data_IF_185823146109
#
_entry.id   IF_185823146109
#
_cell.length_a   1.000
_cell.length_b   1.000
_cell.length_c   1.000
_cell.angle_alpha   90.00
_cell.angle_beta   90.00
_cell.angle_gamma   90.00
#
_symmetry.space_group_name_H-M   'P 1'
#
loop_
_entity.id
_entity.type
_entity.pdbx_description
1 polymer ?
#
# COMPACT_ATOMS: atom_id res chain seq x y z
N UNK A 1 -1.47 51.10 35.21
CA UNK A 1 -1.64 49.77 35.18
C UNK A 1 -0.09 49.47 35.53
N UNK A 2 -1.00 47.96 36.41
CA UNK A 2 0.37 47.36 36.94
C UNK A 2 0.83 46.39 36.24
N UNK A 3 2.23 46.47 36.64
CA UNK A 3 3.11 45.89 36.07
C UNK A 3 3.22 44.17 35.44
N UNK A 4 2.71 43.62 36.24
CA UNK A 4 2.61 42.01 36.41
C UNK A 4 1.35 42.16 34.95
N UNK A 5 0.37 43.04 34.69
CA UNK A 5 -0.30 42.53 33.52
C UNK A 5 -0.13 42.66 32.15
N UNK A 6 1.23 43.58 32.17
CA UNK A 6 2.09 43.53 30.27
C UNK A 6 2.49 42.64 30.54
N UNK A 7 3.14 41.50 31.66
CA UNK A 7 3.95 40.36 31.42
C UNK A 7 3.05 39.43 31.03
N UNK A 8 1.91 39.22 31.72
CA UNK A 8 1.06 38.45 31.06
C UNK A 8 0.36 38.04 29.67
N UNK A 9 0.23 39.70 28.82
CA UNK A 9 -0.29 40.11 27.92
C UNK A 9 1.17 38.84 27.03
N UNK A 10 2.74 39.39 27.43
CA UNK A 10 3.57 39.12 26.72
C UNK A 10 3.35 37.40 27.01
N UNK A 11 3.12 36.59 27.55
CA UNK A 11 3.60 35.40 27.83
C UNK A 11 2.09 35.13 27.20
N UNK A 12 0.83 35.35 27.04
CA UNK A 12 -0.25 35.00 26.57
C UNK A 12 -0.46 35.11 24.59
N UNK A 13 0.27 35.92 24.55
CA UNK A 13 0.62 36.78 22.89
C UNK A 13 1.72 35.03 22.66
N UNK A 14 2.90 35.23 23.49
CA UNK A 14 3.92 34.32 22.89
C UNK A 14 2.93 32.90 23.04
N UNK A 15 2.68 32.43 23.55
CA UNK A 15 1.72 31.30 24.13
C UNK A 15 0.70 30.94 22.83
N UNK A 16 -0.15 32.04 22.06
CA UNK A 16 -0.63 31.86 21.28
C UNK A 16 0.12 31.51 19.31
N UNK A 17 0.78 33.09 19.91
CA UNK A 17 1.59 32.55 18.40
C UNK A 17 2.61 31.30 18.21
N UNK A 18 2.65 30.72 19.03
CA UNK A 18 3.52 29.94 19.26
C UNK A 18 2.68 28.47 18.58
N UNK A 19 1.79 28.44 19.26
CA UNK A 19 0.45 27.26 18.92
C UNK A 19 0.13 27.58 17.39
N UNK A 20 -0.37 28.68 16.82
CA UNK A 20 -0.62 28.94 15.82
C UNK A 20 0.52 28.42 14.37
N UNK A 21 1.85 29.00 14.66
CA UNK A 21 3.09 28.74 14.20
C UNK A 21 3.41 26.84 13.94
N UNK A 22 2.84 26.10 15.39
CA UNK A 22 2.77 24.78 15.73
C UNK A 22 2.09 24.41 14.68
N UNK A 23 0.70 24.74 14.56
CA UNK A 23 -0.71 24.49 13.82
C UNK A 23 -0.15 24.84 11.99
N UNK A 24 0.41 25.43 11.63
CA UNK A 24 0.56 26.09 10.47
C UNK A 24 1.44 24.84 10.48
N UNK A 25 3.18 24.45 10.98
CA UNK A 25 3.66 23.72 10.79
C UNK A 25 3.19 22.09 10.38
N UNK A 26 2.23 21.68 11.42
CA UNK A 26 1.97 20.51 11.20
C UNK A 26 1.00 20.11 9.93
N UNK A 27 -0.02 21.10 9.45
CA UNK A 27 -0.45 21.23 8.27
C UNK A 27 0.06 21.01 7.07
N UNK A 28 1.34 21.83 7.33
CA UNK A 28 2.29 21.35 5.75
C UNK A 28 3.06 20.23 5.82
N UNK A 29 3.71 19.62 7.23
CA UNK A 29 3.63 18.45 7.23
C UNK A 29 3.07 17.22 6.50
N UNK A 30 1.51 17.36 7.23
CA UNK A 30 0.96 16.28 6.34
C UNK A 30 0.62 16.50 4.77
N UNK A 31 0.71 17.73 4.37
CA UNK A 31 0.72 17.50 2.98
C UNK A 31 2.19 17.10 2.28
N UNK A 32 2.63 17.06 2.78
CA UNK A 32 4.59 16.88 2.42
C UNK A 32 3.88 15.59 2.74
N UNK A 33 3.90 14.24 3.87
CA UNK A 33 3.87 12.98 4.06
C UNK A 33 2.01 12.73 2.62
N UNK A 34 1.21 13.29 2.53
CA UNK A 34 0.74 12.57 1.27
C UNK A 34 1.05 12.73 0.27
N UNK A 35 2.22 13.73 0.33
CA UNK A 35 2.62 13.81 -0.96
C UNK A 35 3.75 12.45 -1.10
N UNK A 36 4.76 12.42 -0.24
CA UNK A 36 5.32 11.26 -0.38
C UNK A 36 4.30 9.50 -0.24
N UNK A 37 3.14 9.66 0.24
CA UNK A 37 2.38 8.83 -0.25
C UNK A 37 2.35 7.95 -1.07
N UNK A 38 1.54 9.61 -2.12
CA UNK A 38 0.97 9.31 -4.01
C UNK A 38 2.28 9.17 -4.02
N UNK A 39 3.89 9.58 -4.15
CA UNK A 39 5.17 8.99 -4.91
C UNK A 39 5.63 7.64 -4.92
N UNK A 40 5.34 7.31 -3.63
CA UNK A 40 5.10 5.88 -3.14
C UNK A 40 4.45 4.77 -4.18
N UNK A 41 2.96 5.58 -4.08
CA UNK A 41 1.48 4.84 -4.98
C UNK A 41 2.35 4.66 -6.38
N UNK A 42 2.67 5.57 -6.72
CA UNK A 42 3.08 5.92 -8.51
C UNK A 42 4.25 4.61 -8.23
N UNK A 43 5.23 5.23 -7.76
CA UNK A 43 6.49 3.64 -7.98
C UNK A 43 6.05 2.28 -7.87
N UNK A 44 5.19 2.41 -6.70
CA UNK A 44 4.62 0.78 -6.79
C UNK A 44 3.63 0.48 -7.86
N UNK A 45 3.13 1.42 -8.34
CA UNK A 45 2.27 1.20 -9.44
C UNK A 45 3.09 0.80 -11.00
N UNK A 46 4.56 1.39 -11.02
CA UNK A 46 4.94 0.91 -12.05
C UNK A 46 5.88 -0.11 -11.63
N UNK A 47 5.80 -0.45 -10.34
CA UNK A 47 6.79 -1.71 -10.25
C UNK A 47 5.39 -3.36 -10.17
N UNK A 48 4.71 -2.82 -9.96
CA UNK A 48 3.02 -3.70 -9.97
C UNK A 48 3.18 -4.07 -11.79
N UNK A 49 3.53 -3.97 -12.47
CA UNK A 49 3.39 -4.08 -14.28
C UNK A 49 4.74 -5.06 -14.32
N UNK A 50 5.76 -4.31 -13.82
CA UNK A 50 7.14 -5.42 -13.86
C UNK A 50 7.03 -6.65 -13.14
N UNK A 51 6.43 -6.59 -11.86
CA UNK A 51 6.00 -7.85 -11.29
C UNK A 51 5.15 -9.17 -11.82
N UNK A 52 4.40 -8.24 -12.69
CA UNK A 52 3.18 -8.77 -13.40
C UNK A 52 3.53 -9.65 -14.46
N UNK A 53 4.48 -8.96 -15.14
CA UNK A 53 5.36 -9.75 -16.43
C UNK A 53 6.49 -11.05 -15.68
N UNK A 54 6.94 -10.67 -14.64
CA UNK A 54 7.70 -11.61 -14.17
C UNK A 54 6.43 -12.88 -13.83
N UNK A 55 5.52 -12.30 -13.37
CA UNK A 55 4.45 -13.54 -12.91
C UNK A 55 4.08 -14.28 -14.12
N UNK A 56 3.97 -13.58 -15.12
CA UNK A 56 3.47 -14.44 -16.33
C UNK A 56 4.37 -15.36 -16.95
N UNK A 57 6.14 -14.90 -16.96
CA UNK A 57 7.11 -15.69 -17.09
C UNK A 57 7.27 -16.74 -16.62
N UNK A 58 6.53 -17.03 -14.85
CA UNK A 58 6.82 -18.19 -14.16
C UNK A 58 5.58 -18.96 -14.36
N UNK A 59 4.20 -18.72 -15.01
CA UNK A 59 3.44 -19.43 -15.09
C UNK A 59 3.35 -19.70 -16.80
N UNK A 60 4.04 -19.43 -18.07
CA UNK A 60 4.73 -20.05 -18.97
C UNK A 60 5.47 -21.35 -18.51
N UNK A 61 6.24 -20.87 -17.59
CA UNK A 61 7.48 -22.04 -17.47
C UNK A 61 6.62 -22.78 -16.79
N UNK A 62 5.69 -22.84 -16.00
CA UNK A 62 5.03 -23.91 -15.28
C UNK A 62 4.60 -24.83 -16.04
N UNK A 63 4.10 -24.14 -17.34
CA UNK A 63 3.28 -25.03 -18.75
C UNK A 63 4.58 -26.09 -19.25
N UNK A 64 5.38 -25.44 -18.91
CA UNK A 64 6.65 -26.40 -19.94
C UNK A 64 6.80 -27.08 -18.69
N UNK A 65 6.56 -27.28 -17.55
CA UNK A 65 6.37 -28.40 -16.26
C UNK A 65 8.08 -27.99 -15.91
N UNK A 66 8.56 -26.79 -15.57
CA UNK A 66 9.64 -26.16 -14.91
C UNK A 66 9.35 -25.07 -13.99
N UNK A 67 10.04 -24.43 -13.09
CA UNK A 67 9.63 -23.35 -12.12
C UNK A 67 10.64 -22.27 -12.88
N UNK A 68 10.42 -20.99 -12.51
CA UNK A 68 11.34 -19.67 -12.29
C UNK A 68 11.76 -18.94 -11.40
N UNK A 69 12.79 -18.80 -10.60
CA UNK A 69 12.94 -18.12 -9.63
C UNK A 69 12.04 -16.66 -9.87
N UNK A 70 11.17 -16.38 -8.92
CA UNK A 70 10.17 -15.44 -9.25
C UNK A 70 10.56 -14.52 -8.00
N UNK A 71 11.78 -14.25 -7.04
CA UNK A 71 12.39 -13.35 -5.95
C UNK A 71 11.84 -12.34 -6.55
N UNK A 72 11.81 -11.09 -6.37
CA UNK A 72 12.23 -10.02 -7.19
C UNK A 72 11.63 -9.22 -5.82
N UNK A 73 12.74 -7.35 -5.60
CA UNK A 73 12.47 -6.19 -5.12
C UNK A 73 11.05 -5.84 -4.14
N UNK A 74 11.08 -6.43 -2.99
CA UNK A 74 9.57 -6.15 -2.11
C UNK A 74 9.11 -4.34 -2.92
N UNK A 75 7.79 -4.42 -3.14
CA UNK A 75 7.18 -3.12 -2.95
C UNK A 75 8.09 -2.12 -1.89
N UNK A 76 7.37 -0.77 -2.42
CA UNK A 76 7.62 0.38 -1.36
C UNK A 76 7.18 0.19 -0.85
N UNK A 77 7.06 0.39 0.93
CA UNK A 77 5.84 0.76 1.67
C UNK A 77 6.44 1.56 3.02
N UNK A 78 7.30 2.25 2.68
CA UNK A 78 8.14 3.31 3.76
C UNK A 78 7.07 4.49 4.07
N UNK A 79 6.85 5.04 2.87
CA UNK A 79 5.94 6.20 3.12
C UNK A 79 4.32 5.80 4.31
N UNK A 80 4.29 4.83 3.36
CA UNK A 80 2.74 4.30 4.18
C UNK A 80 2.95 4.11 5.83
N UNK A 81 4.13 3.18 6.16
CA UNK A 81 4.12 2.56 7.47
C UNK A 81 4.71 3.88 8.48
N UNK A 82 5.70 4.68 7.90
CA UNK A 82 6.15 5.60 9.18
C UNK A 82 4.64 7.43 9.33
N UNK A 83 4.02 7.02 7.92
CA UNK A 83 3.19 8.54 7.79
C UNK A 83 1.21 8.08 7.72
N UNK A 84 1.27 6.43 7.93
CA UNK A 84 -0.46 7.11 7.66
C UNK A 84 -1.13 6.88 8.39
N UNK A 85 -0.18 6.88 10.11
CA UNK A 85 -0.82 6.78 11.42
C UNK A 85 -0.76 8.65 11.51
N UNK A 86 -0.82 9.49 11.22
CA UNK A 86 -0.28 10.87 11.00
C UNK A 86 -1.43 11.39 10.03
N UNK A 87 -1.63 10.57 8.57
CA UNK A 87 -2.22 10.77 7.57
C UNK A 87 -3.74 10.69 8.02
N UNK A 88 -4.30 9.91 8.91
CA UNK A 88 -5.51 9.90 9.06
C UNK A 88 -6.69 10.62 9.48
N UNK A 89 -6.11 11.73 10.09
CA UNK A 89 -7.06 12.69 10.34
C UNK A 89 -7.49 13.99 8.92
N UNK A 90 -6.31 13.43 8.07
CA UNK A 90 -6.21 14.23 6.34
C UNK A 90 -7.52 13.18 5.58
N UNK A 91 -7.03 11.89 5.63
CA UNK A 91 -7.69 11.45 4.53
C UNK A 91 -9.36 10.88 5.21
N UNK A 92 -10.45 10.78 4.16
CA UNK A 92 -11.97 10.77 4.37
C UNK A 92 -11.77 8.83 4.66
N UNK A 93 -13.01 8.16 5.21
CA UNK A 93 -12.76 6.62 5.43
C UNK A 93 -12.25 6.03 4.32
N UNK A 94 -12.91 6.27 3.09
CA UNK A 94 -12.84 6.11 1.92
C UNK A 94 -11.38 6.03 1.00
N UNK A 95 -10.68 6.75 1.42
CA UNK A 95 -9.62 6.80 0.83
C UNK A 95 -8.22 6.21 1.97
N UNK A 96 -8.82 6.07 3.55
CA UNK A 96 -7.91 5.07 4.58
C UNK A 96 -8.20 3.82 3.70
N UNK A 97 -9.13 3.51 3.32
CA UNK A 97 -9.32 1.90 3.47
C UNK A 97 -8.98 1.54 2.09
N UNK A 98 -8.94 2.23 1.13
CA UNK A 98 -8.31 2.21 -0.41
C UNK A 98 -6.64 2.03 -0.53
N UNK A 99 -6.18 2.87 1.17
CA UNK A 99 -5.01 2.79 0.85
C UNK A 99 -4.41 1.92 2.03
N UNK A 100 -5.03 1.46 3.04
CA UNK A 100 -4.88 0.07 3.85
C UNK A 100 -4.92 -1.11 2.64
N UNK A 101 -6.03 -1.43 1.74
CA UNK A 101 -6.14 -2.63 1.62
C UNK A 101 -5.27 -2.48 0.15
N UNK A 102 -4.76 -1.62 -0.42
CA UNK A 102 -3.58 -1.53 -1.57
C UNK A 102 -2.07 -2.04 -0.64
N UNK A 103 -1.76 -1.60 0.20
CA UNK A 103 -0.41 -1.69 0.80
C UNK A 103 -0.96 -3.43 1.35
N UNK A 104 -1.96 -3.67 2.16
CA UNK A 104 -2.10 -5.36 2.55
C UNK A 104 -1.85 -5.98 1.54
N UNK A 105 -2.71 -5.97 0.67
CA UNK A 105 -2.31 -6.52 -0.52
C UNK A 105 -0.98 -6.67 -1.55
N UNK A 106 -0.37 -5.87 -1.54
CA UNK A 106 1.30 -5.80 -2.22
C UNK A 106 2.15 -6.11 -1.51
N UNK A 107 2.14 -6.30 -0.06
CA UNK A 107 2.57 -6.53 1.17
C UNK A 107 2.41 -8.73 1.26
N UNK A 108 1.01 -8.98 1.18
CA UNK A 108 0.92 -10.03 0.66
C UNK A 108 1.31 -11.00 0.13
N UNK A 109 1.37 -10.50 -1.50
CA UNK A 109 1.30 -10.93 -2.55
C UNK A 109 3.08 -11.03 -2.82
N UNK A 110 3.42 -9.92 -2.05
CA UNK A 110 5.54 -9.83 -2.09
C UNK A 110 5.68 -11.40 -1.32
N UNK A 111 4.99 -11.65 0.24
CA UNK A 111 5.26 -12.86 1.01
C UNK A 111 5.08 -13.88 -0.39
N UNK A 112 3.79 -14.45 -0.89
CA UNK A 112 3.50 -15.37 -1.56
C UNK A 112 4.56 -15.56 -2.58
N UNK A 113 4.92 -14.36 -3.16
CA UNK A 113 5.97 -14.31 -4.45
C UNK A 113 6.84 -15.00 -3.82
N UNK A 114 8.01 -14.62 -2.80
CA UNK A 114 8.77 -14.99 -2.25
C UNK A 114 8.97 -16.46 -1.84
N UNK A 115 7.86 -16.97 -0.99
CA UNK A 115 7.72 -18.27 -0.78
C UNK A 115 7.46 -19.20 -1.98
N UNK A 116 7.22 -18.60 -3.05
CA UNK A 116 6.58 -19.97 -4.44
C UNK A 116 7.59 -21.05 -4.52
N UNK A 117 8.53 -20.14 -4.93
CA UNK A 117 9.65 -21.33 -5.64
C UNK A 117 10.23 -22.97 -4.46
N UNK A 118 10.42 -22.36 -3.18
CA UNK A 118 10.18 -22.92 -2.62
C UNK A 118 9.20 -23.63 -1.84
N UNK A 119 8.04 -23.48 -1.81
CA UNK A 119 6.96 -24.51 -1.60
C UNK A 119 6.64 -25.11 -2.29
N UNK A 120 6.94 -24.74 -4.00
CA UNK A 120 6.67 -25.43 -5.33
C UNK A 120 7.72 -26.62 -5.38
N UNK A 121 9.01 -26.17 -4.88
CA UNK A 121 10.46 -27.71 -4.97
C UNK A 121 9.47 -28.58 -3.33
N UNK A 122 9.38 -27.70 -2.37
CA UNK A 122 9.02 -28.77 -1.29
C UNK A 122 7.82 -29.74 -2.03
N UNK A 123 6.87 -29.25 -2.56
CA UNK A 123 5.86 -29.95 -3.12
C UNK A 123 5.67 -31.10 -3.56
N UNK A 124 6.89 -30.99 -4.42
CA UNK A 124 6.96 -31.05 -6.03
C UNK A 124 8.02 -32.65 -5.99
N UNK A 125 8.77 -32.43 -4.87
CA UNK A 125 9.81 -33.38 -4.11
C UNK A 125 9.07 -34.55 -3.54
N UNK A 126 7.98 -34.24 -1.98
CA UNK A 126 7.07 -35.15 -1.55
C UNK A 126 6.48 -35.79 -2.50
N UNK A 127 5.89 -35.23 -3.26
CA UNK A 127 4.82 -36.03 -4.33
C UNK A 127 3.57 -36.01 -3.64
N UNK A 128 3.30 -34.67 -2.55
CA UNK A 128 1.89 -34.87 -2.09
C UNK A 128 0.92 -34.84 -2.90
N UNK A 129 1.10 -34.21 -4.16
CA UNK A 129 0.10 -33.91 -4.91
C UNK A 129 0.42 -34.54 -6.33
N UNK A 130 -0.73 -35.14 -6.95
CA UNK A 130 -0.82 -35.42 -8.44
C UNK A 130 -0.61 -34.58 -9.45
N UNK A 131 -0.97 -33.03 -8.91
CA UNK A 131 -1.33 -32.17 -10.71
C UNK A 131 -0.33 -31.19 -9.78
N UNK A 132 0.90 -31.00 -8.97
CA UNK A 132 1.44 -30.05 -7.97
C UNK A 132 1.56 -28.70 -9.39
N UNK A 133 1.59 -28.69 -10.79
CA UNK A 133 1.97 -27.66 -11.67
C UNK A 133 0.96 -27.25 -11.55
N UNK A 134 -0.13 -27.42 -11.85
CA UNK A 134 -1.62 -27.03 -11.74
C UNK A 134 -2.26 -26.08 -11.05
N UNK A 135 -1.92 -26.59 -9.42
CA UNK A 135 -1.93 -25.71 -8.41
C UNK A 135 -1.10 -24.70 -8.28
N UNK A 136 0.16 -24.66 -8.49
CA UNK A 136 0.68 -23.10 -8.78
C UNK A 136 0.79 -22.39 -10.06
N UNK A 137 -0.25 -22.95 -10.85
CA UNK A 137 -0.60 -21.90 -12.26
C UNK A 137 -1.75 -21.37 -11.65
N UNK A 138 -2.58 -21.91 -10.87
CA UNK A 138 -3.79 -21.48 -9.95
C UNK A 138 -3.43 -19.88 -9.12
N UNK A 139 -2.54 -20.92 -8.60
CA UNK A 139 -2.14 -19.48 -7.27
C UNK A 139 -0.96 -18.06 -8.20
N UNK A 140 -0.44 -18.71 -9.43
CA UNK A 140 0.22 -17.34 -10.32
C UNK A 140 -0.35 -16.47 -11.07
N UNK A 141 -1.82 -17.30 -11.55
CA UNK A 141 -2.94 -16.32 -11.80
C UNK A 141 -3.46 -15.38 -10.71
N UNK A 142 -4.00 -16.26 -9.93
CA UNK A 142 -4.77 -15.20 -8.82
C UNK A 142 -3.52 -13.90 -8.37
N UNK A 143 -2.32 -13.96 -8.26
CA UNK A 143 -1.35 -12.55 -8.37
C UNK A 143 -1.47 -11.86 -9.51
N UNK A 144 -1.51 -12.75 -10.21
CA UNK A 144 -1.49 -11.48 -11.85
C UNK A 144 -3.05 -10.61 -11.62
N UNK A 145 -4.14 -11.13 -11.22
CA UNK A 145 -5.40 -10.88 -10.86
C UNK A 145 -5.53 -9.87 -10.31
N UNK A 146 -4.80 -10.22 -9.02
CA UNK A 146 -4.40 -9.14 -8.03
C UNK A 146 -3.52 -8.08 -8.39
N UNK A 147 -2.57 -8.22 -9.17
CA UNK A 147 -1.90 -7.19 -9.52
C UNK A 147 -2.93 -6.12 -10.56
N UNK A 148 -3.51 -6.63 -11.59
CA UNK A 148 -4.58 -5.68 -12.19
C UNK A 148 -5.70 -5.25 -10.67
N UNK A 149 -5.95 -5.64 -10.15
CA UNK A 149 -7.04 -5.09 -9.25
C UNK A 149 -6.30 -3.72 -8.58
N UNK A 150 -5.36 -3.61 -7.50
CA UNK A 150 -4.54 -2.93 -7.22
C UNK A 150 -4.15 -2.17 -8.27
N UNK A 151 -3.59 -2.30 -9.28
CA UNK A 151 -3.04 -1.11 -10.02
C UNK A 151 -4.47 -0.68 -10.70
N UNK A 152 -5.44 -0.70 -10.85
CA UNK A 152 -6.39 0.08 -11.10
C UNK A 152 -7.04 0.34 -9.71
N UNK A 153 -7.22 0.08 -8.44
CA UNK A 153 -7.00 0.75 -6.80
C UNK A 153 -6.25 1.94 -6.98
N UNK A 154 -5.10 1.85 -7.37
CA UNK A 154 -4.18 2.74 -6.83
C UNK A 154 -4.51 4.21 -8.02
N UNK A 155 -4.61 3.74 -9.24
CA UNK A 155 -5.22 4.59 -10.07
C UNK A 155 -6.12 5.67 -10.08
N UNK A 156 -7.35 4.41 -9.44
CA UNK A 156 -8.66 5.49 -8.79
C UNK A 156 -8.36 6.64 -7.82
N UNK A 157 -7.62 5.96 -6.79
CA UNK A 157 -6.84 6.95 -5.38
C UNK A 157 -6.20 8.25 -5.93
N UNK A 158 -5.12 8.01 -7.06
CA UNK A 158 -4.42 8.73 -7.28
C UNK A 158 -5.13 10.07 -8.19
N UNK A 159 -6.05 9.65 -8.59
CA UNK A 159 -7.14 10.61 -9.42
C UNK A 159 -8.10 11.57 -8.45
N UNK A 160 -7.63 11.07 -7.55
CA UNK A 160 -8.70 11.61 -6.23
C UNK A 160 -10.59 10.93 -6.62
N UNK A 161 -10.97 9.44 -7.10
CA UNK A 161 -11.77 8.77 -7.18
C UNK A 161 -11.63 7.76 -6.42
N UNK A 162 -11.50 7.52 -4.85
CA UNK A 162 -11.14 6.21 -4.24
C UNK A 162 -12.34 5.13 -4.32
N UNK A 163 -12.43 4.28 -4.50
CA UNK A 163 -13.35 3.32 -4.65
C UNK A 163 -13.81 2.65 -2.97
N UNK A 164 -15.12 2.57 -3.02
CA UNK A 164 -15.83 2.08 -1.63
C UNK A 164 -15.63 0.38 -1.63
N UNK A 165 -14.34 -0.24 -1.48
CA UNK A 165 -14.21 -1.37 -1.36
C UNK A 165 -15.36 -2.21 -0.29
N UNK A 166 -15.60 -1.45 0.71
CA UNK A 166 -16.12 -2.22 1.83
C UNK A 166 -17.76 -1.72 1.28
N UNK A 167 -18.10 -1.45 0.64
CA UNK A 167 -19.36 -0.49 0.37
C UNK A 167 -19.98 -0.31 1.48
N UNK A 168 -19.52 0.58 2.12
CA UNK A 168 -20.17 1.51 3.12
C UNK A 168 -21.58 2.38 3.07
N UNK A 169 -21.39 2.89 1.51
CA UNK A 169 -22.62 4.02 1.52
C UNK A 169 -23.86 3.18 1.10
N UNK A 170 -23.30 2.06 0.88
CA UNK A 170 -24.83 0.98 0.84
C UNK A 170 -25.64 0.63 1.95
N UNK A 171 -26.20 1.78 2.68
CA UNK A 171 -27.15 1.49 3.51
C UNK A 171 -28.27 1.23 3.16
N UNK A 172 -28.97 0.15 2.98
CA UNK A 172 -30.45 -0.22 2.33
C UNK A 172 -30.92 -0.09 1.20
N UNK A 173 -30.78 -1.02 0.13
CA UNK A 173 -32.06 -0.56 -0.60
C UNK A 173 -32.77 -2.51 -0.21
#
# INVERSE_FOLDING_TARGET
MPEWGVALIGVFVGFVLNEVVSFLKRYCRLSTYLKALNDELEANKFQIRQKKEIAEQILQALEKGHFLPGKSVPFASLAYSNYMADLVPKLSPIERDNVRHIYGNLLAVDEIMSSLEESFRTDHQAGVMENVSEAYKGKVRDIITNYDVISHLIDRYLKGQPEDIYHRNQENV
#
